data_IF_420125283332
#
_entry.id   IF_420125283332
#
_cell.length_a   1.000
_cell.length_b   1.000
_cell.length_c   1.000
_cell.angle_alpha   90.00
_cell.angle_beta   90.00
_cell.angle_gamma   90.00
#
_symmetry.space_group_name_H-M   'P 1'
#
loop_
_entity.id
_entity.type
_entity.pdbx_description
1 polymer ?
#
# COMPACT_ATOMS: atom_id res chain seq x y z
N UNK A 1 -14.33 7.32 0.20
CA UNK A 1 -15.78 7.73 -0.01
C UNK A 1 -16.15 7.70 -1.31
N UNK A 2 -17.37 7.32 -1.44
CA UNK A 2 -17.75 6.37 -2.51
C UNK A 2 -19.04 7.72 -3.32
N UNK A 3 -18.71 8.40 -4.48
CA UNK A 3 -19.48 8.77 -5.21
C UNK A 3 -20.22 8.67 -6.67
N UNK A 4 -21.30 8.12 -6.74
CA UNK A 4 -22.35 7.56 -7.51
C UNK A 4 -22.06 8.45 -8.81
N UNK A 5 -21.70 8.33 -10.10
CA UNK A 5 -22.16 9.27 -11.15
C UNK A 5 -23.10 8.98 -12.10
N UNK A 6 -23.32 7.55 -11.97
CA UNK A 6 -24.59 6.55 -12.82
C UNK A 6 -24.77 5.85 -11.84
N UNK A 7 -26.22 4.72 -12.32
CA UNK A 7 -26.41 3.90 -11.20
C UNK A 7 -25.31 3.09 -11.73
N UNK A 8 -24.43 2.53 -12.49
CA UNK A 8 -23.75 1.56 -12.34
C UNK A 8 -21.80 2.52 -12.19
N UNK A 9 -21.41 3.32 -12.36
CA UNK A 9 -20.34 4.20 -12.01
C UNK A 9 -19.94 4.48 -11.12
N UNK A 10 -19.51 4.49 -10.16
CA UNK A 10 -18.77 5.39 -9.02
C UNK A 10 -17.74 6.11 -8.95
N UNK A 11 -17.10 7.10 -8.18
CA UNK A 11 -15.37 7.21 -8.08
C UNK A 11 -15.22 6.88 -6.83
N UNK A 12 -14.45 6.59 -5.93
CA UNK A 12 -14.35 5.95 -4.74
C UNK A 12 -12.76 7.37 -4.48
N UNK A 13 -12.80 7.36 -3.43
CA UNK A 13 -11.29 8.71 -2.75
C UNK A 13 -11.58 7.13 -1.25
N UNK A 14 -9.77 7.09 -1.29
CA UNK A 14 -9.98 6.30 0.05
C UNK A 14 -8.56 6.66 0.93
N UNK A 15 -8.32 6.46 2.11
CA UNK A 15 -6.97 6.48 2.86
C UNK A 15 -7.10 5.68 3.41
N UNK A 16 -5.97 4.88 3.86
CA UNK A 16 -5.93 3.84 4.60
C UNK A 16 -4.73 4.22 5.21
N UNK A 17 -4.43 2.89 6.41
CA UNK A 17 -3.54 2.51 6.64
C UNK A 17 -2.61 1.26 7.03
N UNK A 18 -1.85 0.68 6.54
CA UNK A 18 -1.77 -0.73 6.63
C UNK A 18 -0.35 -1.09 7.07
N UNK A 19 -0.04 -2.23 7.30
CA UNK A 19 1.10 -2.64 7.54
C UNK A 19 1.63 -3.98 6.47
N UNK A 20 3.05 -4.09 6.22
CA UNK A 20 3.08 -5.26 5.41
C UNK A 20 4.97 -5.44 6.36
N UNK A 21 4.94 -7.00 6.75
CA UNK A 21 5.94 -7.70 6.79
C UNK A 21 6.21 -8.79 6.39
N UNK A 22 7.72 -9.03 6.34
CA UNK A 22 8.00 -10.39 5.72
C UNK A 22 9.01 -10.58 6.83
N UNK A 23 9.28 -12.18 7.20
CA UNK A 23 10.47 -12.43 7.83
C UNK A 23 10.90 -14.28 7.06
N UNK A 24 12.05 -13.71 6.35
CA UNK A 24 12.78 -15.52 5.78
C UNK A 24 13.34 -16.04 6.80
N UNK A 25 13.62 -15.87 7.73
CA UNK A 25 13.64 -17.05 8.97
C UNK A 25 12.45 -18.36 9.37
N UNK A 26 11.13 -17.45 8.51
CA UNK A 26 9.31 -18.58 8.78
C UNK A 26 9.82 -18.88 7.30
N UNK A 27 10.64 -18.80 6.45
CA UNK A 27 9.91 -19.68 5.03
C UNK A 27 10.24 -21.19 5.04
N UNK A 28 9.59 -21.30 4.59
CA UNK A 28 9.75 -22.93 4.11
C UNK A 28 11.04 -23.18 2.85
N UNK A 29 11.60 -22.41 2.38
CA UNK A 29 12.04 -22.02 1.30
C UNK A 29 13.97 -22.34 1.98
N UNK A 30 14.92 -22.99 2.02
CA UNK A 30 16.08 -23.18 2.15
C UNK A 30 16.86 -21.82 2.26
N UNK A 31 16.55 -21.77 1.24
CA UNK A 31 17.47 -20.34 -0.19
C UNK A 31 17.16 -19.20 0.82
N UNK A 32 16.01 -18.91 1.47
CA UNK A 32 15.04 -17.23 1.95
C UNK A 32 15.66 -17.59 3.54
N UNK A 33 15.52 -18.96 4.01
CA UNK A 33 15.61 -19.47 5.40
C UNK A 33 17.04 -18.51 5.81
N UNK A 34 17.98 -19.41 5.09
CA UNK A 34 19.61 -18.94 5.17
C UNK A 34 19.82 -17.25 4.46
N UNK A 35 18.78 -16.50 4.04
CA UNK A 35 19.32 -15.30 3.51
C UNK A 35 18.45 -14.23 4.83
N UNK A 36 17.82 -15.32 5.26
CA UNK A 36 17.26 -14.58 7.12
C UNK A 36 17.12 -13.44 6.68
N UNK A 37 16.43 -12.57 5.74
CA UNK A 37 15.80 -11.00 5.72
C UNK A 37 14.83 -10.72 6.75
N UNK A 38 14.48 -9.62 7.02
CA UNK A 38 13.33 -9.17 7.73
C UNK A 38 12.62 -7.95 7.63
N UNK A 39 11.43 -7.48 7.38
CA UNK A 39 11.47 -5.92 7.20
C UNK A 39 9.73 -6.01 7.82
N UNK A 40 9.83 -4.66 8.37
CA UNK A 40 8.19 -4.33 8.80
C UNK A 40 8.41 -3.07 8.02
N UNK A 41 7.26 -2.31 7.36
CA UNK A 41 6.92 -1.27 7.02
C UNK A 41 5.25 -0.79 7.91
N UNK A 42 4.92 0.32 8.15
CA UNK A 42 3.96 0.92 8.08
C UNK A 42 3.90 2.07 7.43
N UNK A 43 2.44 2.01 6.45
CA UNK A 43 2.49 2.60 5.73
C UNK A 43 0.86 3.28 5.14
N UNK A 44 1.05 4.66 4.94
CA UNK A 44 -0.40 5.55 5.17
C UNK A 44 -0.51 5.27 3.18
N UNK A 45 -1.50 5.44 2.64
CA UNK A 45 -1.74 5.01 1.15
C UNK A 45 -3.59 5.65 0.98
N UNK A 46 -3.35 6.68 -0.16
CA UNK A 46 -4.15 7.86 -0.48
C UNK A 46 -4.63 6.93 -1.82
N UNK A 47 -5.70 6.87 -2.03
CA UNK A 47 -6.50 6.19 -3.66
C UNK A 47 -7.13 6.96 -4.19
N UNK A 48 -7.60 6.83 -5.57
CA UNK A 48 -8.66 7.04 -6.64
C UNK A 48 -9.19 6.31 -7.52
N UNK A 49 -10.28 5.87 -7.24
CA UNK A 49 -10.78 4.76 -8.30
C UNK A 49 -11.72 5.23 -8.61
N UNK A 50 -12.02 4.52 -10.33
CA UNK A 50 -13.34 4.19 -10.41
C UNK A 50 -14.04 2.57 -10.04
N UNK A 51 -15.43 3.04 -9.81
CA UNK A 51 -16.10 1.20 -9.76
C UNK A 51 -16.95 1.41 -10.51
N UNK A 52 -17.07 -0.08 -11.40
CA UNK A 52 -17.96 -0.65 -12.06
C UNK A 52 -18.61 -1.59 -11.38
N UNK A 53 -20.03 -1.36 -11.17
CA UNK A 53 -21.21 -2.01 -10.51
C UNK A 53 -21.74 -3.14 -11.53
N UNK A 54 -21.66 -4.31 -11.52
CA UNK A 54 -22.34 -5.40 -12.22
C UNK A 54 -24.16 -4.85 -12.44
N UNK A 55 -24.64 -4.80 -11.51
CA UNK A 55 -26.05 -4.20 -11.10
C UNK A 55 -26.24 -3.26 -11.06
N UNK A 56 -27.50 -2.29 -11.37
CA UNK A 56 -27.63 -1.03 -10.96
C UNK A 56 -27.66 -0.96 -9.86
N UNK A 57 -26.77 0.09 -9.40
CA UNK A 57 -26.74 0.48 -7.48
C UNK A 57 -27.27 1.98 -7.03
N UNK A 58 -28.60 2.06 -7.10
CA UNK A 58 -28.94 3.22 -7.26
C UNK A 58 -28.86 4.28 -5.91
N UNK A 59 -28.28 5.51 -5.83
CA UNK A 59 -28.13 6.06 -4.67
C UNK A 59 -29.46 6.45 -4.22
N UNK A 60 -30.83 6.51 -4.73
CA UNK A 60 -32.31 7.35 -4.89
C UNK A 60 -33.31 6.24 -3.95
N UNK A 61 -32.93 4.80 -3.90
CA UNK A 61 -33.55 3.96 -3.37
C UNK A 61 -33.23 2.61 -3.15
N UNK A 62 -33.82 2.03 -2.30
CA UNK A 62 -32.88 1.12 -1.49
C UNK A 62 -33.70 -0.26 -2.11
N UNK A 63 -35.32 -0.12 -2.85
CA UNK A 63 -36.27 -1.16 -3.11
C UNK A 63 -35.80 -1.87 -4.30
N UNK A 64 -35.22 -1.80 -5.18
CA UNK A 64 -33.94 -1.68 -6.46
C UNK A 64 -32.75 -2.53 -6.39
N UNK A 65 -31.78 -2.23 -5.23
CA UNK A 65 -30.74 -2.93 -4.60
C UNK A 65 -31.12 -4.53 -4.77
N UNK A 66 -30.18 -4.75 -5.84
CA UNK A 66 -29.87 -5.86 -6.02
C UNK A 66 -29.09 -6.71 -4.46
N UNK A 67 -29.51 -8.00 -3.50
CA UNK A 67 -29.04 -8.31 -2.53
C UNK A 67 -27.46 -8.59 -2.49
N UNK A 68 -27.03 -8.85 -3.77
CA UNK A 68 -25.27 -8.89 -4.15
C UNK A 68 -25.41 -8.36 -5.35
N UNK A 69 -24.30 -7.27 -5.29
CA UNK A 69 -23.78 -6.41 -6.34
C UNK A 69 -22.21 -6.42 -6.47
N UNK A 70 -21.78 -7.15 -7.02
CA UNK A 70 -20.50 -7.15 -7.61
C UNK A 70 -19.92 -6.09 -8.25
N UNK A 71 -18.80 -5.62 -8.44
CA UNK A 71 -18.04 -4.20 -9.08
C UNK A 71 -16.72 -5.08 -9.64
N UNK A 72 -15.99 -4.07 -10.42
CA UNK A 72 -14.59 -4.22 -10.54
C UNK A 72 -14.13 -2.45 -10.31
N UNK A 73 -12.75 -2.67 -9.96
CA UNK A 73 -12.20 -1.07 -9.98
C UNK A 73 -10.96 -0.97 -9.96
N UNK A 74 -10.70 -0.10 -10.50
CA UNK A 74 -9.17 0.34 -11.09
C UNK A 74 -9.25 1.94 -10.89
N UNK A 75 -7.60 2.18 -10.04
CA UNK A 75 -7.32 3.43 -9.88
C UNK A 75 -6.04 4.07 -9.88
N UNK A 76 -5.80 4.84 -9.19
CA UNK A 76 -4.52 5.67 -9.13
C UNK A 76 -4.72 5.86 -7.70
N UNK A 77 -2.96 5.63 -6.91
CA UNK A 77 -2.57 5.87 -5.57
C UNK A 77 -1.24 6.26 -5.54
N UNK A 78 -1.01 6.56 -3.93
CA UNK A 78 0.21 7.25 -3.55
C UNK A 78 0.23 6.48 -2.11
N UNK A 79 1.12 5.37 -2.02
CA UNK A 79 1.21 5.00 -0.72
C UNK A 79 3.07 5.48 -0.04
N UNK A 80 3.36 5.87 1.21
CA UNK A 80 4.09 6.09 1.68
C UNK A 80 4.90 4.80 2.00
N UNK A 81 6.62 4.81 1.61
CA UNK A 81 7.25 3.99 2.18
C UNK A 81 8.45 4.07 2.43
N UNK A 82 8.19 3.66 3.96
CA UNK A 82 8.76 3.45 5.04
C UNK A 82 9.65 2.24 5.67
N UNK A 83 10.44 1.20 5.10
CA UNK A 83 10.82 -0.02 5.55
C UNK A 83 11.70 0.20 6.56
N UNK A 84 11.34 -0.78 7.48
CA UNK A 84 12.69 -1.31 8.65
C UNK A 84 12.84 -2.53 8.49
N UNK A 85 14.15 -2.62 9.47
CA UNK A 85 14.23 -4.58 9.66
C UNK A 85 14.91 -4.08 11.61
N UNK A 86 15.14 -5.59 11.64
CA UNK A 86 15.17 -5.28 12.81
C UNK A 86 16.43 -6.56 12.98
N UNK A 87 17.64 -6.07 13.73
CA UNK A 87 19.04 -6.87 13.99
C UNK A 87 19.24 -6.91 15.36
N UNK A 88 19.32 -8.04 16.18
CA UNK A 88 19.75 -8.05 17.34
C UNK A 88 19.20 -7.56 18.63
N UNK A 89 17.58 -7.25 17.93
CA UNK A 89 16.54 -6.35 18.80
C UNK A 89 16.70 -4.90 18.56
N UNK A 90 17.34 -4.32 17.82
CA UNK A 90 17.61 -2.95 17.44
C UNK A 90 16.56 -3.20 16.16
N UNK A 91 15.91 -1.95 15.83
CA UNK A 91 15.15 -1.13 14.74
C UNK A 91 16.03 -0.36 14.11
N UNK A 92 16.14 -0.66 12.30
CA UNK A 92 17.04 0.69 12.02
C UNK A 92 15.88 1.07 10.65
N UNK A 93 15.87 1.97 10.59
CA UNK A 93 15.27 2.51 8.98
C UNK A 93 16.06 2.09 7.83
N UNK A 94 15.69 1.83 7.08
CA UNK A 94 16.40 0.88 5.83
C UNK A 94 16.89 1.72 4.50
N UNK A 95 15.72 2.67 4.47
CA UNK A 95 15.80 4.00 3.07
C UNK A 95 16.67 4.91 3.59
N UNK A 96 17.38 4.82 4.93
CA UNK A 96 18.24 6.48 4.92
C UNK A 96 19.57 5.58 4.51
N UNK A 97 19.72 3.85 4.51
CA UNK A 97 20.84 3.45 4.82
C UNK A 97 21.03 2.85 2.84
N UNK A 98 20.14 3.10 2.23
CA UNK A 98 20.49 2.87 1.12
C UNK A 98 21.32 1.77 0.78
N UNK A 99 21.45 0.24 1.09
CA UNK A 99 22.09 -1.06 1.42
C UNK A 99 21.97 -1.17 0.05
N UNK A 100 21.54 -1.27 -0.88
CA UNK A 100 22.02 -1.76 -2.48
C UNK A 100 22.41 -0.06 -3.40
N UNK A 101 22.66 1.12 -2.60
CA UNK A 101 23.14 2.22 -3.06
C UNK A 101 22.69 2.62 -3.98
N UNK A 102 21.14 2.59 -4.09
CA UNK A 102 19.79 3.53 -4.75
C UNK A 102 19.28 4.30 -3.56
N UNK A 103 18.77 5.05 -3.56
CA UNK A 103 18.15 6.16 -2.84
C UNK A 103 17.02 6.33 -2.83
N UNK A 104 16.12 5.49 -2.64
CA UNK A 104 14.34 5.82 -3.31
C UNK A 104 13.71 6.50 -2.22
N UNK A 105 12.38 6.53 -3.24
CA UNK A 105 11.83 8.07 -2.40
C UNK A 105 10.85 7.86 -1.33
N UNK A 106 10.24 8.62 -0.70
CA UNK A 106 9.69 8.15 0.98
C UNK A 106 7.95 8.00 0.77
N UNK A 107 7.51 8.05 -1.05
CA UNK A 107 6.27 7.94 -1.06
C UNK A 107 6.28 7.29 -2.87
N UNK A 108 5.90 6.33 -3.07
CA UNK A 108 5.42 5.26 -4.49
C UNK A 108 4.55 5.49 -4.67
N UNK A 109 4.31 6.00 -5.87
CA UNK A 109 2.97 5.62 -7.10
C UNK A 109 2.21 4.54 -7.34
N UNK A 110 1.15 4.08 -6.81
CA UNK A 110 0.18 2.55 -6.71
C UNK A 110 -0.72 2.79 -8.12
N UNK A 111 -0.89 1.54 -8.59
CA UNK A 111 -2.10 1.30 -9.43
C UNK A 111 -2.74 -0.10 -9.02
N UNK A 112 -3.75 0.43 -8.42
CA UNK A 112 -4.70 -0.55 -7.24
C UNK A 112 -6.23 -0.80 -8.36
N UNK A 113 -6.15 -2.04 -8.31
CA UNK A 113 -7.06 -2.99 -8.90
C UNK A 113 -8.02 -3.88 -8.50
N UNK A 114 -8.98 -4.62 -8.94
CA UNK A 114 -9.60 -5.25 -7.89
C UNK A 114 -11.41 -5.74 -8.29
N UNK A 115 -11.37 -6.72 -7.47
CA UNK A 115 -12.89 -7.26 -8.00
C UNK A 115 -13.39 -7.05 -6.52
N UNK A 116 -15.04 -6.92 -6.11
CA UNK A 116 -15.95 -6.83 -4.71
C UNK A 116 -16.96 -7.03 -5.26
N UNK A 117 -17.60 -7.32 -3.81
CA UNK A 117 -19.20 -7.82 -3.95
C UNK A 117 -19.73 -6.46 -2.84
N UNK A 118 -20.96 -5.70 -3.27
CA UNK A 118 -21.75 -4.90 -2.01
C UNK A 118 -22.82 -6.00 -1.74
N UNK A 119 -22.75 -5.93 -0.16
CA UNK A 119 -24.13 -7.30 0.26
C UNK A 119 -24.67 -6.10 0.83
N UNK A 120 -26.23 -5.87 0.14
CA UNK A 120 -27.46 -5.04 1.00
C UNK A 120 -27.80 -5.54 2.44
N UNK A 121 -27.40 -5.02 3.42
CA UNK A 121 -27.68 -5.17 4.51
C UNK A 121 -28.77 -4.83 5.38
N UNK A 122 -29.21 -3.14 4.83
CA UNK A 122 -30.18 -2.56 5.18
C UNK A 122 -30.52 -1.27 4.44
N UNK A 123 -31.28 -0.76 4.25
CA UNK A 123 -32.13 0.59 3.79
C UNK A 123 -30.66 1.95 3.82
N UNK A 124 -30.07 1.69 4.65
CA UNK A 124 -28.47 2.63 4.53
C UNK A 124 -26.98 2.26 4.75
N UNK A 125 -26.90 0.84 4.94
CA UNK A 125 -26.10 -0.20 5.04
C UNK A 125 -25.69 -1.26 4.34
N UNK A 126 -24.71 -1.22 3.27
CA UNK A 126 -24.31 -2.49 2.48
C UNK A 126 -22.77 -2.89 3.20
N UNK A 127 -22.84 -3.74 3.56
CA UNK A 127 -21.36 -4.66 3.49
C UNK A 127 -20.47 -5.18 2.17
N UNK A 128 -19.44 -4.65 1.94
CA UNK A 128 -18.83 -4.59 0.84
C UNK A 128 -17.61 -5.44 0.85
N UNK A 129 -17.07 -6.22 0.56
CA UNK A 129 -15.98 -7.73 0.29
C UNK A 129 -15.70 -7.00 -0.56
N UNK A 130 -14.18 -7.09 -0.50
CA UNK A 130 -13.07 -6.78 -1.52
C UNK A 130 -12.12 -7.26 -1.53
N UNK A 131 -11.22 -7.99 -3.05
CA UNK A 131 -9.59 -8.17 -3.19
C UNK A 131 -9.15 -7.35 -4.07
N UNK A 132 -7.92 -6.18 -4.16
CA UNK A 132 -7.68 -5.45 -4.37
C UNK A 132 -6.16 -6.18 -4.56
N UNK A 133 -5.32 -6.04 -5.87
CA UNK A 133 -4.09 -6.01 -6.06
C UNK A 133 -3.58 -4.77 -6.40
N UNK A 134 -2.46 -4.15 -5.96
CA UNK A 134 -1.62 -2.69 -6.13
C UNK A 134 -0.06 -3.14 -6.79
N UNK A 135 -0.18 -2.68 -7.93
CA UNK A 135 1.25 -2.82 -8.46
C UNK A 135 1.67 -1.35 -8.00
N UNK A 136 3.16 -1.52 -7.28
CA UNK A 136 3.69 -0.46 -6.68
C UNK A 136 4.40 0.10 -7.65
N UNK A 137 4.53 1.12 -8.51
CA UNK A 137 6.03 1.71 -9.11
C UNK A 137 7.26 1.68 -8.64
N UNK A 138 7.24 0.79 -7.68
CA UNK A 138 8.49 0.43 -7.14
C UNK A 138 9.28 -0.41 -6.57
N UNK A 139 10.20 -1.20 -6.92
CA UNK A 139 10.66 -2.70 -6.64
C UNK A 139 11.24 -2.22 -5.25
N UNK A 140 10.67 -1.60 -3.97
CA UNK A 140 11.91 -1.09 -3.05
C UNK A 140 10.66 -0.84 -1.65
N UNK A 141 9.58 -1.61 -1.95
CA UNK A 141 8.57 -1.66 -0.73
C UNK A 141 9.50 -2.30 0.71
N UNK A 142 10.30 -3.35 0.32
CA UNK A 142 10.66 -4.17 0.92
C UNK A 142 12.25 -3.52 1.55
N UNK A 143 12.87 -2.76 0.85
CA UNK A 143 14.37 -2.08 0.49
C UNK A 143 14.96 -3.30 -0.34
N UNK A 144 14.68 -3.88 -0.84
CA UNK A 144 14.92 -5.26 -1.80
C UNK A 144 14.29 -5.66 -3.27
N UNK A 145 15.71 -4.98 -4.23
CA UNK A 145 14.99 -5.12 -5.69
C UNK A 145 16.54 -5.18 -6.42
N UNK A 146 17.61 -4.94 -6.26
CA UNK A 146 18.70 -5.09 -7.11
C UNK A 146 19.87 -6.05 -6.79
N UNK A 147 20.86 -5.73 -6.14
CA UNK A 147 22.19 -6.84 -6.57
C UNK A 147 22.78 -6.32 -4.93
N UNK A 148 23.12 -7.21 -4.27
CA UNK A 148 24.00 -7.00 -3.04
C UNK A 148 25.64 -6.07 -3.48
N UNK A 149 25.69 -5.21 -2.43
CA UNK A 149 26.84 -4.25 -2.43
C UNK A 149 28.10 -5.46 -1.40
N UNK A 150 29.16 -4.59 -1.92
CA UNK A 150 30.32 -5.26 -1.69
C UNK A 150 30.33 -4.81 0.08
N UNK A 151 30.23 -5.56 0.98
CA UNK A 151 30.43 -4.98 2.19
C UNK A 151 31.49 -4.07 2.74
N UNK A 152 32.73 -4.44 1.90
CA UNK A 152 33.93 -3.06 1.82
C UNK A 152 33.59 -1.99 1.23
N UNK A 153 32.23 -1.73 0.76
CA UNK A 153 31.74 -0.14 0.24
C UNK A 153 31.16 0.24 1.16
N UNK A 154 30.54 0.27 2.23
CA UNK A 154 29.67 0.79 2.94
C UNK A 154 30.74 1.75 3.97
N UNK A 155 29.96 2.51 4.34
CA UNK A 155 30.32 3.73 5.20
C UNK A 155 29.78 4.45 6.29
N UNK A 156 30.09 4.45 7.57
CA UNK A 156 28.60 4.94 8.54
C UNK A 156 28.09 5.95 8.01
N UNK A 157 26.81 5.60 8.10
CA UNK A 157 25.80 6.66 7.24
C UNK A 157 24.76 6.73 8.59
N UNK A 158 23.98 7.82 8.86
CA UNK A 158 23.07 7.60 9.74
C UNK A 158 22.91 7.40 10.65
N UNK A 159 24.17 7.43 11.46
CA UNK A 159 24.57 6.76 13.03
C UNK A 159 24.67 5.08 12.78
N UNK A 160 24.65 4.86 11.59
CA UNK A 160 24.49 3.58 11.86
C UNK A 160 26.10 2.91 11.30
N UNK A 161 26.91 2.09 11.89
CA UNK A 161 27.95 1.89 11.68
C UNK A 161 28.11 0.84 10.23
N UNK A 162 29.98 0.83 9.79
CA UNK A 162 29.27 0.53 8.01
C UNK A 162 29.54 -1.38 8.40
N UNK A 163 29.87 -1.58 9.38
CA UNK A 163 29.47 -3.17 9.73
C UNK A 163 28.29 -3.33 10.06
N UNK A 164 27.31 -2.93 10.36
CA UNK A 164 25.79 -3.04 10.65
C UNK A 164 25.02 -3.01 9.01
N UNK A 165 25.75 -2.03 8.65
CA UNK A 165 24.95 -1.90 7.38
C UNK A 165 25.25 -3.00 6.34
N UNK A 166 26.55 -3.56 6.62
CA UNK A 166 27.28 -5.18 5.83
C UNK A 166 25.74 -6.06 6.79
N UNK A 167 25.48 -6.31 7.76
CA UNK A 167 24.99 -6.75 8.26
C UNK A 167 23.36 -6.99 7.90
N UNK A 168 22.79 -5.86 7.93
CA UNK A 168 21.59 -5.32 7.31
C UNK A 168 21.24 -5.65 5.86
N UNK A 169 22.56 -5.56 5.11
CA UNK A 169 22.33 -6.03 3.62
C UNK A 169 22.26 -7.11 3.73
N UNK A 170 23.27 -7.57 4.15
CA UNK A 170 23.59 -9.48 4.09
C UNK A 170 23.47 -9.96 5.84
N UNK A 171 21.95 -10.53 6.43
CA UNK A 171 22.16 -10.92 7.57
C UNK A 171 22.91 -12.32 7.67
N UNK A 172 23.09 -13.05 6.63
CA UNK A 172 23.98 -14.01 6.59
C UNK A 172 25.01 -14.16 7.72
N UNK A 173 25.34 -13.62 7.82
CA UNK A 173 26.91 -13.53 8.45
C UNK A 173 26.63 -13.43 9.75
N UNK A 174 26.13 -13.26 10.35
CA UNK A 174 25.13 -13.33 11.46
C UNK A 174 24.23 -14.40 12.24
N UNK A 175 23.92 -15.17 11.26
CA UNK A 175 23.84 -16.36 11.77
C UNK A 175 24.75 -17.42 12.91
N UNK A 176 23.91 -18.46 12.97
CA UNK A 176 24.57 -19.51 14.00
C UNK A 176 24.33 -20.52 14.03
N UNK A 177 25.28 -21.25 12.83
CA UNK A 177 26.76 -21.13 12.47
C UNK A 177 26.72 -20.07 11.37
N UNK A 178 27.48 -18.99 11.31
CA UNK A 178 27.85 -17.86 10.59
C UNK A 178 27.87 -18.13 8.73
N UNK A 179 27.13 -17.80 7.93
CA UNK A 179 27.39 -18.24 6.49
C UNK A 179 28.21 -17.17 6.07
N UNK A 180 29.29 -17.48 4.64
CA UNK A 180 29.26 -16.20 4.77
C UNK A 180 28.68 -15.28 3.46
N UNK A 181 28.66 -14.04 3.62
CA UNK A 181 27.94 -13.38 2.78
C UNK A 181 28.61 -13.60 0.89
N UNK A 182 27.43 -13.21 0.61
CA UNK A 182 27.21 -13.30 -0.41
C UNK A 182 27.83 -12.48 -2.09
N UNK A 183 28.65 -13.03 -2.84
CA UNK A 183 29.18 -11.81 -3.67
C UNK A 183 28.74 -10.64 -3.98
N UNK A 184 29.41 -9.87 -4.07
CA UNK A 184 28.84 -8.46 -4.80
C UNK A 184 27.83 -8.61 -6.26
N UNK A 185 27.14 -7.84 -6.32
CA UNK A 185 26.49 -8.26 -7.56
C UNK A 185 25.90 -9.39 -8.30
N UNK A 186 25.86 -10.15 -7.49
CA UNK A 186 24.69 -11.15 -6.80
C UNK A 186 23.35 -10.54 -6.68
N UNK A 187 21.84 -11.06 -7.30
CA UNK A 187 20.81 -10.81 -7.37
C UNK A 187 20.54 -11.08 -5.28
N UNK A 188 20.03 -9.72 -5.33
CA UNK A 188 19.22 -9.92 -3.73
C UNK A 188 17.64 -9.65 -4.19
N UNK A 189 17.22 -9.21 -5.09
CA UNK A 189 15.63 -9.19 -5.48
C UNK A 189 16.18 -9.41 -6.78
N UNK A 190 14.88 -9.15 -7.65
CA UNK A 190 14.11 -9.46 -8.71
C UNK A 190 14.29 -7.97 -9.65
N UNK A 191 14.79 -6.80 -9.32
CA UNK A 191 14.96 -5.57 -10.35
C UNK A 191 13.73 -5.37 -10.79
N UNK A 192 12.17 -5.61 -10.58
CA UNK A 192 11.06 -5.48 -11.15
C UNK A 192 10.65 -4.19 -9.88
N UNK A 193 9.22 -4.38 -10.02
CA UNK A 193 8.15 -3.17 -9.54
C UNK A 193 7.90 -4.27 -8.37
N UNK A 194 7.47 -3.73 -7.17
CA UNK A 194 6.78 -5.24 -6.23
C UNK A 194 4.97 -4.43 -6.38
N UNK A 195 4.62 -5.46 -5.67
CA UNK A 195 2.71 -5.34 -5.53
C UNK A 195 2.91 -5.87 -4.40
N UNK A 196 1.50 -5.99 -3.71
CA UNK A 196 0.64 -6.69 -3.00
C UNK A 196 -0.63 -6.41 -3.18
N UNK A 197 -0.89 -7.71 -2.38
CA UNK A 197 -2.57 -8.05 -2.52
C UNK A 197 -3.05 -8.01 -1.14
N UNK A 198 -4.61 -7.38 -1.19
CA UNK A 198 -4.97 -7.26 -0.12
C UNK A 198 -6.50 -8.17 -0.05
N UNK A 199 -6.85 -8.38 1.40
CA UNK A 199 -8.37 -8.32 1.27
C UNK A 199 -9.00 -7.54 2.38
N UNK A 200 -10.32 -7.11 2.09
CA UNK A 200 -10.76 -6.00 3.03
C UNK A 200 -12.47 -6.43 3.23
N UNK A 201 -12.89 -5.74 4.35
CA UNK A 201 -14.33 -6.10 4.68
C UNK A 201 -14.78 -4.45 5.09
N UNK A 202 -15.72 -3.69 3.90
CA UNK A 202 -15.89 -2.57 4.09
C UNK A 202 -16.99 -2.54 4.66
N UNK A 203 -17.69 -1.43 5.87
CA UNK A 203 -19.26 -1.47 5.71
C UNK A 203 -19.29 -0.28 5.23
N UNK A 204 -20.74 0.34 4.82
CA UNK A 204 -21.18 1.31 3.71
C UNK A 204 -22.08 1.73 4.17
N UNK A 205 -22.31 3.27 4.10
CA UNK A 205 -23.29 4.21 5.00
C UNK A 205 -23.54 5.21 4.10
N UNK A 206 -25.14 4.68 3.80
CA UNK A 206 -25.47 6.10 2.87
C UNK A 206 -25.85 7.21 3.35
N UNK A 207 -25.09 8.36 3.16
CA UNK A 207 -25.44 9.58 3.48
C UNK A 207 -27.28 10.06 3.15
N UNK A 208 -28.18 10.31 3.62
CA UNK A 208 -29.58 11.12 3.59
C UNK A 208 -29.28 12.58 2.88
N UNK A 209 -30.07 12.39 1.51
CA UNK A 209 -30.04 13.78 1.24
C UNK A 209 -30.27 15.25 2.32
N UNK A 210 -30.70 14.79 3.41
CA UNK A 210 -31.14 16.33 4.26
C UNK A 210 -29.85 16.58 4.34
N UNK A 211 -28.72 16.19 4.58
CA UNK A 211 -27.43 16.70 5.14
C UNK A 211 -26.81 17.86 3.87
N UNK A 212 -27.11 17.22 2.74
CA UNK A 212 -26.93 18.09 1.80
C UNK A 212 -27.94 19.72 1.15
N UNK A 213 -27.91 20.31 2.76
CA UNK A 213 -28.45 21.31 2.30
C UNK A 213 -28.11 21.99 1.14
N UNK A 214 -29.24 22.85 0.86
CA UNK A 214 -29.13 23.83 -0.28
C UNK A 214 -28.18 24.99 0.87
N UNK A 215 -27.28 25.12 0.17
CA UNK A 215 -25.79 25.88 0.48
C UNK A 215 -26.12 26.60 -0.96
N UNK A 216 -26.76 27.03 -1.34
CA UNK A 216 -27.46 28.64 -2.02
C UNK A 216 -26.62 29.80 -1.53
N UNK A 217 -25.11 29.85 -1.94
CA UNK A 217 -24.24 30.84 -1.92
C UNK A 217 -25.01 31.74 -2.81
N UNK A 218 -26.10 32.44 -2.33
CA UNK A 218 -26.25 33.04 -3.49
C UNK A 218 -25.92 34.91 -3.11
N UNK A 219 -25.05 34.98 -3.88
CA UNK A 219 -24.40 36.38 -3.83
C UNK A 219 -25.21 37.14 -4.79
N UNK A 220 -25.64 38.23 -3.50
CA UNK A 220 -26.75 39.49 -3.68
C UNK A 220 -25.93 40.31 -3.99
N UNK A 221 -25.39 40.66 -5.53
CA UNK A 221 -24.89 42.30 -5.71
C UNK A 221 -26.15 43.25 -5.64
N UNK A 222 -25.63 43.53 -4.27
CA UNK A 222 -26.50 44.77 -3.93
C UNK A 222 -25.56 46.25 -4.61
N UNK A 223 -26.30 46.55 -5.95
CA UNK A 223 -25.70 48.00 -6.29
C UNK A 223 -26.34 49.16 -5.40
N UNK A 224 -25.75 49.91 -5.08
CA UNK A 224 -26.30 51.53 -4.60
C UNK A 224 -25.77 51.90 -5.91
N UNK A 225 -27.04 52.76 -6.41
CA UNK A 225 -27.22 53.82 -6.89
C UNK A 225 -27.15 55.30 -5.79
N UNK A 226 -26.40 56.01 -6.46
CA UNK A 226 -25.97 57.54 -5.85
C UNK A 226 -25.94 57.55 -4.09
#
# INVERSE_FOLDING_TARGET
YDHLFTDKIAIRIGLSIYNIHADDSLSERPEDNIRNLNFKATNVEFIVEALYHLYPHKASGYKDRALINPYVHLGVGVTSNNPKAELAGTTYDLRPLSLEGIQYGGLAMIIPMGLGANFFLSRNWDLQVEMQYALALTGYLDDVSSVYRDPASFSDTNNVDAATMGLLSDPRAALTPPVPPVAAGTARGDGSNDSYLRFGVKLAYYLPKSLYGKSSIRCQIAKRTR
#
